data_IF_348941793887
#
_entry.id   IF_348941793887
#
_cell.length_a   1.000
_cell.length_b   1.000
_cell.length_c   1.000
_cell.angle_alpha   90.00
_cell.angle_beta   90.00
_cell.angle_gamma   90.00
#
_symmetry.space_group_name_H-M   'P 1'
#
loop_
_entity.id
_entity.type
_entity.pdbx_description
1 polymer ?
#
# COMPACT_ATOMS: atom_id res chain seq x y z
N UNK A 1 3.27 21.84 10.89
CA UNK A 1 2.11 20.99 10.56
C UNK A 1 3.12 19.56 10.88
N UNK A 2 1.56 18.78 11.87
CA UNK A 2 1.62 17.82 12.37
C UNK A 2 1.55 16.47 10.62
N UNK A 3 1.78 15.41 11.43
CA UNK A 3 1.81 14.47 10.05
C UNK A 3 0.49 14.20 9.63
N UNK A 4 -0.41 14.03 10.21
CA UNK A 4 -2.05 13.90 10.07
C UNK A 4 -2.30 14.87 8.83
N UNK A 5 -2.07 16.03 8.96
CA UNK A 5 -2.17 17.19 8.25
C UNK A 5 -1.56 17.13 6.86
N UNK A 6 0.04 16.56 6.92
CA UNK A 6 0.63 16.27 5.48
C UNK A 6 0.17 15.02 4.76
N UNK A 7 -0.34 14.05 6.08
CA UNK A 7 -1.12 13.02 5.43
C UNK A 7 -2.20 13.07 4.40
N UNK A 8 -3.51 14.07 5.08
CA UNK A 8 -4.98 14.85 4.44
C UNK A 8 -4.52 15.31 3.10
N UNK A 9 -3.55 16.14 2.95
CA UNK A 9 -3.13 16.87 1.68
C UNK A 9 -2.50 16.00 0.80
N UNK A 10 -1.97 14.91 1.09
CA UNK A 10 -1.43 13.87 0.31
C UNK A 10 -2.34 12.48 -0.07
N UNK A 11 -3.67 13.17 0.28
CA UNK A 11 -4.57 11.67 0.45
C UNK A 11 -5.22 11.29 -1.05
N UNK A 12 -4.32 11.83 -2.50
CA UNK A 12 -4.80 11.84 -3.80
C UNK A 12 -3.20 12.31 -3.80
N UNK A 13 -2.45 10.86 -4.93
CA UNK A 13 -1.42 11.65 -6.17
C UNK A 13 -1.18 10.62 -6.85
N UNK A 14 -0.06 10.89 -7.72
CA UNK A 14 -0.08 10.16 -8.84
C UNK A 14 1.36 10.16 -9.29
N UNK A 15 1.35 8.40 -10.01
CA UNK A 15 2.91 8.65 -10.55
C UNK A 15 2.83 8.66 -12.04
N UNK A 16 3.46 7.86 -13.02
CA UNK A 16 3.79 7.81 -14.58
C UNK A 16 2.04 6.74 -14.79
N UNK A 17 2.16 5.68 -14.34
CA UNK A 17 1.20 5.23 -14.38
C UNK A 17 0.46 4.91 -13.42
N UNK A 18 0.67 5.40 -12.05
CA UNK A 18 -0.53 4.90 -10.97
C UNK A 18 -0.87 6.30 -10.72
N UNK A 19 -2.58 6.41 -10.18
CA UNK A 19 -2.84 6.84 -9.06
C UNK A 19 -3.40 6.70 -7.64
N UNK A 20 -2.88 6.98 -6.60
CA UNK A 20 -3.22 6.72 -5.25
C UNK A 20 -4.32 7.42 -4.86
N UNK A 21 -5.25 6.89 -3.78
CA UNK A 21 -6.69 7.73 -3.07
C UNK A 21 -6.78 6.68 -2.35
N UNK A 22 -7.63 7.04 -1.37
CA UNK A 22 -8.84 7.03 -0.59
C UNK A 22 -9.69 5.41 -1.05
N UNK A 23 -9.62 4.41 -0.35
CA UNK A 23 -10.25 3.19 -0.66
C UNK A 23 -11.88 3.88 -0.61
N UNK A 24 -12.80 3.41 -1.37
CA UNK A 24 -14.32 4.08 -1.45
C UNK A 24 -14.94 2.57 -1.34
N UNK A 25 -15.86 2.49 -0.66
CA UNK A 25 -16.93 0.93 -0.38
C UNK A 25 -17.57 0.91 -2.34
N UNK A 26 -17.83 1.18 -3.27
CA UNK A 26 -17.74 0.97 -4.72
C UNK A 26 -16.16 0.05 -4.83
N UNK A 27 -15.39 0.02 -4.48
CA UNK A 27 -14.02 -0.44 -4.72
C UNK A 27 -14.00 -2.41 -4.44
N UNK A 28 -15.02 -2.32 -3.98
CA UNK A 28 -15.48 -3.79 -2.64
C UNK A 28 -15.51 -5.05 -4.04
N UNK A 29 -15.79 -4.89 -4.84
CA UNK A 29 -15.90 -6.15 -6.10
C UNK A 29 -14.47 -6.07 -6.24
N UNK A 30 -13.48 -4.92 -7.06
CA UNK A 30 -12.05 -5.26 -7.11
C UNK A 30 -11.38 -5.57 -5.72
N UNK A 31 -11.83 -5.07 -4.87
CA UNK A 31 -10.96 -5.57 -3.09
C UNK A 31 -11.40 -6.90 -3.10
N UNK A 32 -12.46 -7.53 -3.10
CA UNK A 32 -12.54 -8.86 -3.09
C UNK A 32 -11.83 -9.65 -4.15
N UNK A 33 -11.87 -9.70 -5.49
CA UNK A 33 -11.09 -10.42 -6.49
C UNK A 33 -10.08 -10.59 -5.91
N UNK A 34 -9.35 -9.51 -5.26
CA UNK A 34 -7.68 -9.56 -4.74
C UNK A 34 -7.62 -10.34 -3.44
N UNK A 35 -8.50 -9.68 -2.68
CA UNK A 35 -8.57 -10.49 -1.48
C UNK A 35 -9.27 -11.76 -1.49
N UNK A 36 -9.86 -12.39 -1.91
CA UNK A 36 -10.06 -13.83 -2.06
C UNK A 36 -9.07 -14.59 -2.80
N UNK A 37 -8.18 -14.29 -3.55
CA UNK A 37 -6.97 -15.44 -3.66
C UNK A 37 -5.92 -15.06 -3.32
N UNK A 38 -5.39 -16.35 -2.50
CA UNK A 38 -4.24 -16.50 -1.55
C UNK A 38 -3.50 -16.12 -2.18
N UNK A 39 -2.93 -16.27 -3.51
CA UNK A 39 -1.80 -15.55 -4.19
C UNK A 39 -1.37 -14.15 -4.15
N UNK A 40 -2.64 -13.41 -4.22
CA UNK A 40 -2.36 -11.95 -3.99
C UNK A 40 -1.88 -11.18 -2.57
N UNK A 41 -2.07 -12.40 -1.83
CA UNK A 41 -2.13 -11.94 -0.06
C UNK A 41 -1.15 -12.64 0.64
N UNK A 42 -0.69 -13.38 -0.15
CA UNK A 42 0.34 -14.19 0.04
C UNK A 42 1.66 -13.44 1.54
N UNK A 43 1.75 -13.87 2.96
CA UNK A 43 1.77 -12.97 4.20
C UNK A 43 1.88 -11.81 4.30
N UNK A 44 0.55 -11.62 3.85
CA UNK A 44 -0.11 -9.56 4.10
C UNK A 44 -1.39 -10.34 5.21
N UNK A 45 -2.57 -10.68 4.69
CA UNK A 45 -3.08 -10.67 5.98
C UNK A 45 -4.32 -11.94 5.24
N UNK A 46 -5.61 -12.35 6.71
CA UNK A 46 -5.82 -13.78 5.84
C UNK A 46 -6.92 -12.82 4.71
N UNK A 47 -6.76 -14.46 3.51
CA UNK A 47 -8.09 -14.34 2.54
C UNK A 47 -9.24 -14.40 2.86
N UNK A 48 -9.73 -13.35 1.98
CA UNK A 48 -11.54 -13.54 2.20
C UNK A 48 -12.30 -14.21 1.78
N UNK A 49 -12.80 -14.92 2.48
CA UNK A 49 -13.90 -16.51 1.43
C UNK A 49 -15.04 -15.63 1.03
N UNK A 50 -15.94 -15.24 1.65
CA UNK A 50 -17.13 -14.37 1.32
C UNK A 50 -16.91 -12.80 0.65
N UNK A 51 -18.07 -12.67 -0.07
CA UNK A 51 -17.82 -10.62 -0.38
C UNK A 51 -17.92 -10.21 0.74
N UNK A 52 -18.93 -10.67 1.93
CA UNK A 52 -19.17 -10.16 3.26
C UNK A 52 -17.81 -10.01 4.07
N UNK A 53 -16.96 -10.89 4.03
CA UNK A 53 -15.87 -10.65 4.94
C UNK A 53 -15.07 -9.41 4.04
N UNK A 54 -15.12 -9.71 2.74
CA UNK A 54 -14.08 -8.41 2.11
C UNK A 54 -15.13 -7.05 2.18
N UNK A 55 -16.37 -6.76 2.38
CA UNK A 55 -17.00 -5.53 2.79
C UNK A 55 -16.41 -5.25 4.24
N UNK A 56 -16.28 -6.25 5.26
CA UNK A 56 -15.82 -6.10 6.71
C UNK A 56 -14.58 -5.66 6.54
N UNK A 57 -13.61 -6.13 5.78
CA UNK A 57 -11.94 -5.56 5.54
C UNK A 57 -11.84 -4.43 4.81
N UNK A 58 -12.91 -4.28 4.09
CA UNK A 58 -12.98 -3.04 3.38
C UNK A 58 -13.18 -1.91 4.15
N UNK A 59 -14.07 -1.38 4.93
CA UNK A 59 -14.85 -0.87 5.88
C UNK A 59 -14.07 -0.84 7.38
N UNK A 60 -13.48 -1.81 7.50
CA UNK A 60 -12.92 -1.84 8.88
C UNK A 60 -11.52 -1.32 9.01
N UNK A 61 -10.49 -2.21 7.67
CA UNK A 61 -9.37 -2.14 7.96
C UNK A 61 -9.01 -0.58 6.65
N UNK A 62 -9.22 -0.40 6.23
CA UNK A 62 -9.05 0.40 4.69
C UNK A 62 -9.58 1.66 4.69
N UNK A 63 -11.03 1.93 5.50
CA UNK A 63 -11.72 3.13 5.48
C UNK A 63 -11.94 3.70 6.64
N UNK A 64 -12.52 2.98 7.77
CA UNK A 64 -12.62 3.38 9.22
C UNK A 64 -11.35 4.49 9.68
N UNK A 65 -10.51 4.10 9.27
CA UNK A 65 -9.47 5.34 9.62
C UNK A 65 -8.40 5.40 8.44
N UNK A 66 -8.76 5.98 7.34
CA UNK A 66 -8.30 6.63 5.77
C UNK A 66 -6.69 7.36 5.80
N UNK A 67 -6.16 7.86 6.72
CA UNK A 67 -5.16 8.70 6.33
C UNK A 67 -4.22 7.97 6.82
N UNK A 68 -3.27 7.78 5.17
CA UNK A 68 -1.98 7.04 5.37
C UNK A 68 -2.32 5.50 4.58
N UNK A 69 -3.32 5.53 4.04
CA UNK A 69 -3.76 4.22 3.50
C UNK A 69 -4.35 4.65 2.42
N UNK A 70 -3.31 4.31 1.26
CA UNK A 70 -4.02 4.42 -0.27
C UNK A 70 -4.75 3.14 -1.17
N UNK A 71 -5.37 3.33 -1.96
CA UNK A 71 -5.60 2.53 -3.07
C UNK A 71 -4.73 2.62 -3.94
N UNK A 72 -4.22 1.98 -5.16
CA UNK A 72 -3.80 1.76 -6.13
C UNK A 72 -4.10 1.35 -7.10
N UNK A 73 -4.32 2.45 -8.21
CA UNK A 73 -5.51 2.48 -9.55
C UNK A 73 -4.38 2.34 -10.82
N UNK A 74 -4.25 1.62 -11.26
CA UNK A 74 -4.38 1.63 -12.82
C UNK A 74 -4.50 2.77 -13.47
N UNK A 75 -3.70 3.63 -14.31
CA UNK A 75 -4.13 4.92 -15.09
C UNK A 75 -4.82 4.34 -16.25
N UNK A 76 -4.50 3.07 -16.76
CA UNK A 76 -4.68 2.75 -18.18
C UNK A 76 -6.17 2.15 -17.72
N UNK A 77 -6.16 1.43 -17.13
CA UNK A 77 -7.34 -0.14 -16.95
C UNK A 77 -8.45 1.06 -16.26
N UNK A 78 -8.09 2.20 -15.52
CA UNK A 78 -8.78 2.40 -14.42
C UNK A 78 -9.96 1.71 -13.47
N UNK A 79 -9.29 0.83 -12.72
CA UNK A 79 -9.69 0.15 -11.81
C UNK A 79 -8.33 0.04 -10.55
N UNK A 80 -8.32 -0.37 -9.49
CA UNK A 80 -8.42 -0.58 -8.21
C UNK A 80 -7.57 -1.78 -8.34
N UNK A 81 -6.12 -2.04 -8.56
CA UNK A 81 -5.07 -2.74 -8.17
C UNK A 81 -4.48 -3.10 -7.02
N UNK A 82 -5.03 -2.76 -5.98
CA UNK A 82 -3.70 -2.92 -4.88
C UNK A 82 -3.84 -2.02 -4.22
N UNK A 83 -2.96 -1.68 -3.11
CA UNK A 83 -3.09 -1.13 -1.98
C UNK A 83 -1.76 -0.90 -1.37
N UNK A 84 -0.97 0.32 -0.84
CA UNK A 84 -0.21 0.86 -0.09
C UNK A 84 -0.52 2.01 1.24
N UNK A 85 0.40 1.11 2.41
CA UNK A 85 0.33 2.05 3.73
C UNK A 85 0.94 1.97 4.11
N UNK A 86 1.05 2.58 5.15
CA UNK A 86 2.23 2.67 6.43
C UNK A 86 1.17 2.15 7.51
N UNK A 87 2.01 0.70 7.80
CA UNK A 87 1.61 0.09 9.59
C UNK A 87 1.49 0.34 10.63
N UNK A 88 2.69 0.99 11.05
CA UNK A 88 2.63 1.59 12.23
C UNK A 88 3.89 2.96 11.80
N UNK A 89 2.80 4.10 12.39
CA UNK A 89 3.26 5.46 11.97
C UNK A 89 3.85 6.05 13.49
N UNK A 90 4.58 6.20 13.97
CA UNK A 90 5.46 6.72 15.12
C UNK A 90 5.62 8.43 14.91
N UNK A 91 4.66 9.09 15.28
CA UNK A 91 4.72 10.69 15.23
C UNK A 91 5.89 11.33 15.70
N UNK A 92 6.73 10.37 17.35
CA UNK A 92 7.67 11.35 17.85
C UNK A 92 8.38 10.78 17.15
N UNK A 93 8.97 9.38 16.94
CA UNK A 93 10.19 9.01 16.58
C UNK A 93 10.35 9.69 14.69
N UNK A 94 9.16 9.87 14.26
CA UNK A 94 9.14 10.10 12.84
C UNK A 94 9.94 8.66 11.89
N UNK A 95 8.79 7.71 12.43
CA UNK A 95 8.98 6.56 11.87
C UNK A 95 7.69 5.98 11.23
N UNK A 96 7.81 4.86 10.40
CA UNK A 96 7.04 4.13 9.78
C UNK A 96 7.45 3.10 9.31
N UNK A 97 6.25 1.93 8.92
CA UNK A 97 6.78 0.61 8.08
C UNK A 97 5.81 1.27 6.90
N UNK A 98 6.19 0.38 6.03
CA UNK A 98 5.24 -0.03 5.01
C UNK A 98 4.37 -1.18 4.62
N UNK A 99 3.53 -1.26 4.13
CA UNK A 99 2.64 -2.43 3.89
C UNK A 99 1.89 -2.25 2.32
N UNK A 100 2.09 -3.65 1.58
CA UNK A 100 1.37 -3.36 0.23
C UNK A 100 0.93 -4.28 -0.25
N UNK A 101 0.40 -4.20 -1.06
CA UNK A 101 -0.48 -5.74 -1.86
C UNK A 101 -0.60 -5.25 -3.17
N UNK A 102 -0.82 -6.48 -4.31
CA UNK A 102 -0.78 -6.13 -5.72
C UNK A 102 -1.46 -7.06 -6.35
N UNK A 103 -2.46 -6.97 -7.49
CA UNK A 103 -3.08 -8.10 -8.32
C UNK A 103 -2.04 -8.93 -8.73
N UNK A 104 -1.59 -10.52 -8.53
CA UNK A 104 -0.72 -11.07 -9.28
C UNK A 104 -0.23 -11.03 -10.72
N UNK A 105 -1.62 -10.25 -11.60
CA UNK A 105 -1.28 -10.19 -13.32
C UNK A 105 -0.83 -8.88 -13.49
N UNK A 106 -0.26 -7.81 -12.55
CA UNK A 106 0.11 -6.28 -12.14
C UNK A 106 1.73 -6.96 -11.75
N UNK A 107 1.73 -8.25 -11.20
CA UNK A 107 3.60 -8.35 -10.77
C UNK A 107 4.11 -8.28 -11.79
N UNK A 108 5.82 -7.89 -11.37
CA UNK A 108 7.04 -8.65 -12.23
C UNK A 108 7.18 -6.99 -13.46
N UNK A 109 5.98 -6.17 -13.30
CA UNK A 109 6.32 -5.21 -14.44
C UNK A 109 6.37 -3.72 -13.95
N UNK A 110 7.24 -3.82 -12.87
CA UNK A 110 7.59 -2.48 -11.84
C UNK A 110 6.46 -1.67 -11.25
N UNK A 111 5.41 -2.17 -11.14
CA UNK A 111 4.34 -1.32 -10.90
C UNK A 111 4.46 -1.04 -9.59
N UNK A 112 4.97 -2.01 -8.17
CA UNK A 112 5.11 -1.94 -7.01
C UNK A 112 6.30 -1.33 -6.32
N UNK A 113 6.95 -0.93 -7.47
CA UNK A 113 8.36 -0.20 -7.25
C UNK A 113 8.41 0.82 -7.60
N UNK A 114 7.21 1.21 -8.79
CA UNK A 114 6.87 2.41 -8.33
C UNK A 114 6.21 3.05 -7.40
N UNK A 115 5.13 2.39 -6.94
CA UNK A 115 4.25 2.64 -5.56
C UNK A 115 5.33 3.51 -4.72
N UNK A 116 6.43 2.14 -4.34
CA UNK A 116 6.93 2.91 -2.77
C UNK A 116 7.97 3.17 -3.26
N UNK A 117 8.51 3.56 -3.93
CA UNK A 117 9.66 4.60 -4.65
C UNK A 117 8.70 5.95 -4.09
N UNK A 118 7.50 6.10 -5.10
CA UNK A 118 6.90 7.47 -4.47
C UNK A 118 6.48 7.80 -2.80
N UNK A 119 5.88 7.01 -2.33
CA UNK A 119 5.83 6.68 -1.17
C UNK A 119 7.33 7.48 -0.25
N UNK A 120 8.48 6.51 -0.45
CA UNK A 120 9.31 6.65 0.04
C UNK A 120 9.97 8.78 -0.05
N UNK A 121 9.88 8.76 -1.33
CA UNK A 121 9.95 10.24 -1.71
C UNK A 121 9.35 11.19 -0.69
N UNK A 122 8.05 11.05 -0.84
CA UNK A 122 7.27 11.87 0.23
C UNK A 122 6.92 11.42 1.55
N UNK A 123 7.98 10.35 1.75
CA UNK A 123 8.07 10.13 2.90
C UNK A 123 9.07 10.49 4.00
N UNK A 124 9.76 10.96 3.15
CA UNK A 124 11.52 12.06 3.06
C UNK A 124 10.94 13.38 2.96
N UNK A 125 10.66 14.15 2.18
CA UNK A 125 10.20 14.81 1.21
C UNK A 125 9.19 15.84 2.09
N UNK A 126 8.17 15.21 1.97
CA UNK A 126 6.69 15.64 2.71
C UNK A 126 6.48 15.76 4.23
N UNK A 127 6.40 14.19 4.61
CA UNK A 127 6.19 14.13 5.92
C UNK A 127 7.05 13.62 6.99
N UNK A 128 8.46 14.20 6.25
CA UNK A 128 9.90 14.12 7.02
C UNK A 128 10.14 13.41 8.21
N UNK A 129 9.83 12.28 7.55
CA UNK A 129 9.98 10.88 8.10
C UNK A 129 11.53 10.76 8.18
N UNK A 130 12.08 10.10 9.51
CA UNK A 130 13.63 9.99 9.57
C UNK A 130 13.73 8.53 9.39
N UNK A 131 12.88 7.13 9.10
CA UNK A 131 13.12 6.18 9.27
C UNK A 131 12.21 5.47 8.20
N UNK A 132 12.06 4.86 7.46
CA UNK A 132 11.35 4.07 6.84
C UNK A 132 11.58 2.52 6.20
N UNK A 133 10.77 1.80 6.90
CA UNK A 133 11.06 0.23 6.93
C UNK A 133 9.82 -0.11 5.64
N UNK A 134 10.18 -1.49 5.47
CA UNK A 134 9.73 -2.60 4.96
C UNK A 134 9.76 -3.69 5.39
N UNK A 135 8.95 -4.42 6.20
CA UNK A 135 9.22 -5.98 6.93
C UNK A 135 8.52 -6.93 6.22
N UNK A 136 9.67 -7.96 5.42
CA UNK A 136 9.05 -8.74 4.35
C UNK A 136 8.97 -9.86 5.44
N UNK A 137 8.53 -11.09 4.59
CA UNK A 137 8.64 -12.43 4.93
C UNK A 137 9.90 -12.79 4.34
N UNK A 138 10.81 -14.02 4.87
CA UNK A 138 11.66 -14.44 4.62
C UNK A 138 11.34 -15.14 3.43
N UNK A 139 10.04 -15.81 2.99
CA UNK A 139 10.17 -16.73 1.76
C UNK A 139 9.28 -15.66 0.47
N UNK A 140 9.21 -14.00 0.64
CA UNK A 140 9.06 -13.78 0.24
C UNK A 140 9.70 -12.80 -0.66
N UNK A 141 10.36 -13.34 -2.03
CA UNK A 141 11.43 -12.91 -2.51
C UNK A 141 11.08 -12.08 -3.79
N UNK A 142 9.48 -11.97 -3.86
CA UNK A 142 9.23 -10.38 -4.89
C UNK A 142 9.18 -9.33 -4.06
N UNK A 143 8.65 -9.06 -2.73
CA UNK A 143 8.47 -8.18 -1.90
C UNK A 143 9.72 -7.68 -1.65
N UNK A 144 11.00 -8.28 -1.33
CA UNK A 144 12.31 -8.29 -1.29
C UNK A 144 13.23 -7.48 -2.33
N UNK A 145 12.18 -7.95 -3.84
CA UNK A 145 13.21 -7.24 -4.75
C UNK A 145 12.34 -5.76 -4.87
N UNK A 146 11.32 -5.95 -4.77
CA UNK A 146 10.83 -4.46 -4.54
C UNK A 146 11.56 -3.32 -3.84
N UNK A 147 11.66 -3.68 -2.70
CA UNK A 147 12.22 -3.14 -1.28
C UNK A 147 13.49 -2.89 -1.97
N UNK A 148 14.27 -3.69 -2.59
CA UNK A 148 15.81 -3.35 -3.08
C UNK A 148 15.68 -2.30 -4.22
N UNK A 149 14.78 -2.49 -5.16
CA UNK A 149 14.94 -1.72 -6.35
C UNK A 149 14.73 -0.49 -6.06
N UNK A 150 13.59 -0.08 -4.61
CA UNK A 150 13.18 0.83 -4.40
C UNK A 150 14.35 1.43 -3.73
N UNK A 151 15.06 1.13 -3.55
CA UNK A 151 16.64 1.43 -2.86
C UNK A 151 16.52 1.50 -0.90
N UNK A 152 15.69 -0.07 -0.51
CA UNK A 152 15.86 -0.01 0.35
C UNK A 152 16.88 -1.38 0.99
N UNK A 153 17.54 -0.72 2.22
CA UNK A 153 19.03 -1.67 2.67
C UNK A 153 18.17 -3.01 3.77
N UNK A 154 18.60 -4.38 3.30
CA UNK A 154 18.53 -5.23 4.08
C UNK A 154 18.97 -5.19 5.68
N UNK A 155 18.06 -5.00 6.56
CA UNK A 155 18.29 -5.20 7.66
C UNK A 155 17.58 -6.32 8.45
N UNK A 156 18.69 -7.06 9.85
CA UNK A 156 18.33 -7.76 10.16
C UNK A 156 18.53 -7.31 11.58
#
# INVERSE_FOLDING_TARGET
>A
MNIWTKLAMYSFYETERLYFRPFFFTDVDDFHALASDPENLQFIFPTQASIEESQYALANYFMKSPLGIWAICDKKAQKMIGAIKFEKLDEIRKEAEIGYFLRKDYWSQGYMTEAVTKLRDLSMDQFELKQLSIVTHLENSASQKVAQKSGFVLYR
#
